data_IF_370913948480
#
_entry.id   IF_370913948480
#
_cell.length_a   1.000
_cell.length_b   1.000
_cell.length_c   1.000
_cell.angle_alpha   90.00
_cell.angle_beta   90.00
_cell.angle_gamma   90.00
#
_symmetry.space_group_name_H-M   'P 1'
#
loop_
_entity.id
_entity.type
_entity.pdbx_description
1 polymer ?
#
# COMPACT_ATOMS: atom_id res chain seq x y z
N UNK A 1 -54.62 -56.93 28.75
CA UNK A 1 -54.02 -56.98 28.95
C UNK A 1 -52.53 -56.94 29.78
N UNK A 2 -51.83 -57.52 30.01
CA UNK A 2 -50.80 -57.59 31.48
C UNK A 2 -50.63 -56.20 31.88
N UNK A 3 -50.66 -55.80 33.16
CA UNK A 3 -50.01 -56.31 34.25
C UNK A 3 -48.13 -55.83 34.04
N UNK A 4 -47.54 -55.21 35.48
CA UNK A 4 -47.95 -54.86 36.61
C UNK A 4 -46.32 -54.51 36.82
N UNK A 5 -46.44 -53.42 37.98
CA UNK A 5 -45.73 -53.07 39.08
C UNK A 5 -44.23 -53.56 39.65
N UNK A 6 -43.74 -52.33 40.03
CA UNK A 6 -42.40 -52.16 41.32
C UNK A 6 -41.64 -51.74 41.11
N UNK A 7 -41.00 -50.85 42.33
CA UNK A 7 -39.80 -49.60 42.44
C UNK A 7 -38.42 -50.93 43.15
N UNK A 8 -37.96 -50.33 43.51
CA UNK A 8 -36.59 -50.70 43.37
C UNK A 8 -35.57 -51.70 43.98
N UNK A 9 -34.72 -51.84 44.01
CA UNK A 9 -33.53 -52.31 45.24
C UNK A 9 -32.19 -52.60 44.77
N UNK A 10 -30.95 -52.26 45.37
CA UNK A 10 -30.02 -51.89 45.57
C UNK A 10 -28.88 -53.58 45.94
N UNK A 11 -27.71 -53.68 45.32
CA UNK A 11 -26.57 -54.35 45.91
C UNK A 11 -26.33 -55.20 45.58
N UNK A 12 -25.04 -54.98 45.21
CA UNK A 12 -23.51 -55.98 45.55
C UNK A 12 -22.78 -57.34 44.46
N UNK A 13 -21.89 -57.84 44.31
CA UNK A 13 -20.52 -57.63 44.53
C UNK A 13 -19.74 -58.03 43.47
N UNK A 14 -18.64 -57.79 42.78
CA UNK A 14 -17.48 -58.54 43.39
C UNK A 14 -16.28 -58.16 42.54
N UNK A 15 -14.75 -57.89 43.43
CA UNK A 15 -13.27 -57.27 42.38
C UNK A 15 -12.65 -58.37 41.71
N UNK A 16 -11.95 -57.82 40.57
CA UNK A 16 -10.62 -58.46 40.33
C UNK A 16 -10.01 -57.82 40.18
N UNK A 17 -8.76 -58.00 40.74
CA UNK A 17 -6.86 -57.18 41.26
C UNK A 17 -6.13 -57.26 39.80
N UNK A 18 -5.58 -55.91 40.06
CA UNK A 18 -4.41 -55.90 39.11
C UNK A 18 -3.43 -56.26 37.66
N UNK A 19 -2.99 -55.70 36.92
CA UNK A 19 -2.17 -55.59 36.23
C UNK A 19 -1.65 -54.96 35.24
N UNK A 20 -0.29 -53.76 35.88
CA UNK A 20 0.53 -53.16 35.44
C UNK A 20 1.11 -53.03 33.37
N UNK A 21 0.64 -52.34 33.25
CA UNK A 21 1.30 -52.51 31.25
C UNK A 21 1.30 -51.25 30.61
N UNK A 22 2.18 -50.29 30.58
CA UNK A 22 2.48 -49.09 29.60
C UNK A 22 1.44 -48.71 28.55
N UNK A 23 1.03 -47.59 27.89
CA UNK A 23 1.79 -46.83 27.54
C UNK A 23 1.74 -45.46 27.34
N UNK A 24 2.98 -44.93 27.97
CA UNK A 24 3.09 -43.65 27.93
C UNK A 24 2.96 -42.90 26.92
N UNK A 25 1.91 -42.34 25.94
CA UNK A 25 1.99 -41.80 25.00
C UNK A 25 1.96 -40.72 24.87
N UNK A 26 3.22 -40.47 25.03
CA UNK A 26 4.19 -38.88 24.56
C UNK A 26 3.15 -38.52 23.52
N UNK A 27 2.17 -37.80 23.45
CA UNK A 27 1.32 -36.64 22.50
C UNK A 27 2.69 -35.41 22.53
N UNK A 28 3.76 -35.86 21.16
CA UNK A 28 4.15 -34.45 20.62
C UNK A 28 3.27 -33.82 20.46
N UNK A 29 2.90 -32.58 21.17
CA UNK A 29 2.15 -31.52 21.04
C UNK A 29 3.10 -31.00 19.22
N UNK A 30 2.56 -31.59 18.21
CA UNK A 30 2.97 -30.75 16.67
C UNK A 30 3.01 -29.19 17.30
N UNK A 31 3.24 -28.35 17.15
CA UNK A 31 3.50 -27.59 16.66
C UNK A 31 2.27 -26.43 16.08
N UNK A 32 1.32 -26.37 16.40
CA UNK A 32 0.51 -25.55 15.46
C UNK A 32 1.08 -24.47 14.99
N UNK A 33 1.73 -24.90 14.07
CA UNK A 33 2.63 -23.59 13.55
C UNK A 33 1.35 -22.56 13.22
N UNK A 34 0.67 -21.72 13.61
CA UNK A 34 -0.38 -20.50 12.90
C UNK A 34 -0.48 -20.21 11.72
N UNK A 35 -0.87 -21.13 10.55
CA UNK A 35 -1.50 -20.82 9.37
C UNK A 35 -1.24 -19.31 8.99
N UNK A 36 -1.73 -18.28 9.68
CA UNK A 36 -1.38 -17.04 9.40
C UNK A 36 -0.44 -16.26 9.10
N UNK A 37 1.18 -16.93 9.46
CA UNK A 37 2.18 -16.60 9.47
C UNK A 37 2.93 -16.13 7.40
N UNK A 38 1.88 -17.62 7.40
CA UNK A 38 2.74 -17.50 5.70
C UNK A 38 2.21 -16.59 4.79
N UNK A 39 1.12 -15.59 5.17
CA UNK A 39 0.52 -15.27 4.24
C UNK A 39 0.74 -13.49 4.64
N UNK A 40 1.84 -13.63 5.36
CA UNK A 40 2.26 -12.02 5.59
C UNK A 40 3.36 -11.73 4.63
N UNK A 41 3.66 -10.67 4.03
CA UNK A 41 4.14 -9.85 2.61
C UNK A 41 5.30 -8.85 3.93
N UNK A 42 6.43 -8.97 4.26
CA UNK A 42 7.70 -8.36 4.81
C UNK A 42 8.23 -7.68 3.59
N UNK A 43 8.84 -7.99 2.74
CA UNK A 43 9.41 -7.27 2.04
C UNK A 43 9.20 -7.63 0.18
N UNK A 44 9.22 -6.62 -0.69
CA UNK A 44 9.45 -7.03 -1.87
C UNK A 44 9.91 -5.80 -2.84
N UNK A 45 11.00 -6.65 -3.85
CA UNK A 45 11.57 -5.94 -4.72
C UNK A 45 11.38 -6.06 -6.19
N UNK A 46 11.29 -5.28 -7.02
CA UNK A 46 11.07 -4.95 -8.93
C UNK A 46 12.58 -6.39 -8.81
N UNK A 47 12.19 -7.02 -10.17
CA UNK A 47 13.61 -7.50 -10.64
C UNK A 47 12.79 -7.79 -12.21
N UNK A 48 13.87 -9.10 -13.16
CA UNK A 48 13.53 -9.12 -14.05
C UNK A 48 13.44 -7.42 -14.93
N UNK A 49 15.51 -6.76 -15.27
CA UNK A 49 15.30 -5.66 -15.83
C UNK A 49 14.78 -5.57 -17.47
N UNK A 50 14.41 -4.55 -18.11
CA UNK A 50 13.54 -4.72 -19.16
C UNK A 50 13.96 -3.19 -19.85
N UNK A 51 13.50 -3.35 -21.12
CA UNK A 51 13.15 -2.18 -22.16
C UNK A 51 12.33 -2.04 -22.88
N UNK A 52 11.18 -2.73 -22.65
CA UNK A 52 10.38 -3.12 -23.70
C UNK A 52 9.43 -2.05 -23.78
N UNK A 53 8.89 -1.14 -22.85
CA UNK A 53 8.69 0.46 -23.18
C UNK A 53 9.46 1.40 -23.23
N UNK A 54 10.60 1.40 -22.55
CA UNK A 54 11.50 3.07 -22.60
C UNK A 54 11.28 3.75 -22.19
N UNK A 55 10.08 4.14 -21.28
CA UNK A 55 9.92 5.46 -20.52
C UNK A 55 10.89 5.82 -19.57
N UNK A 56 11.43 4.95 -18.44
CA UNK A 56 12.60 5.60 -17.43
C UNK A 56 12.00 6.74 -16.85
N UNK A 57 10.55 6.93 -16.80
CA UNK A 57 10.26 7.70 -15.55
C UNK A 57 10.61 8.09 -14.41
N UNK A 58 10.67 6.52 -13.62
CA UNK A 58 11.46 7.01 -12.60
C UNK A 58 13.41 6.49 -12.42
N UNK A 59 13.61 7.26 -13.63
CA UNK A 59 15.28 7.22 -13.86
C UNK A 59 15.81 6.01 -14.90
N UNK A 60 16.62 6.00 -16.01
CA UNK A 60 16.97 4.90 -16.55
C UNK A 60 17.84 3.78 -15.71
N UNK A 61 18.10 2.67 -16.51
CA UNK A 61 18.72 2.42 -18.15
C UNK A 61 16.99 1.18 -17.90
N UNK A 62 16.28 0.72 -17.55
CA UNK A 62 15.26 -0.14 -16.98
C UNK A 62 14.00 0.13 -17.00
N UNK A 63 13.03 -0.70 -16.91
CA UNK A 63 12.24 -0.76 -16.28
C UNK A 63 11.63 -2.25 -15.54
N UNK A 64 10.79 -2.68 -14.89
CA UNK A 64 11.16 -3.95 -14.51
C UNK A 64 9.59 -4.98 -14.82
N UNK A 65 10.02 -6.71 -15.12
CA UNK A 65 9.16 -7.44 -15.73
C UNK A 65 9.11 -8.26 -14.58
N UNK A 66 9.22 -7.86 -13.00
CA UNK A 66 8.52 -8.95 -12.28
C UNK A 66 8.66 -8.09 -10.86
N UNK A 67 7.81 -8.73 -9.88
CA UNK A 67 8.14 -8.74 -8.34
C UNK A 67 8.00 -9.75 -7.84
N UNK A 68 9.24 -9.67 -7.00
CA UNK A 68 9.17 -10.55 -5.82
C UNK A 68 8.98 -10.76 -4.21
N UNK A 69 8.27 -11.09 -3.58
CA UNK A 69 7.68 -10.99 -2.48
C UNK A 69 8.33 -11.96 -1.61
N UNK A 70 8.87 -11.55 -0.14
CA UNK A 70 9.33 -12.51 0.84
C UNK A 70 7.71 -12.02 1.80
N UNK A 71 7.76 -13.54 2.15
CA UNK A 71 6.79 -13.62 3.46
C UNK A 71 7.29 -13.85 4.97
N UNK A 72 6.14 -13.39 5.66
CA UNK A 72 7.23 -13.80 7.09
C UNK A 72 7.58 -15.22 7.66
N UNK A 73 6.53 -15.95 6.59
CA UNK A 73 7.01 -17.60 6.86
C UNK A 73 8.37 -18.28 5.92
N UNK A 74 8.84 -17.01 5.32
CA UNK A 74 10.08 -17.28 4.46
C UNK A 74 10.09 -17.73 3.10
N UNK A 75 8.80 -17.63 2.71
CA UNK A 75 8.37 -18.32 1.27
C UNK A 75 8.71 -16.73 0.41
N UNK A 76 9.22 -17.03 -1.24
CA UNK A 76 9.30 -16.14 -1.79
C UNK A 76 8.70 -16.59 -2.57
N UNK A 77 7.61 -15.44 -3.33
CA UNK A 77 6.80 -15.45 -4.31
C UNK A 77 6.80 -14.35 -5.44
N UNK A 78 6.58 -14.89 -6.36
CA UNK A 78 6.73 -13.80 -8.03
C UNK A 78 5.38 -14.01 -8.52
N UNK A 79 5.72 -12.68 -9.42
CA UNK A 79 4.82 -12.07 -9.80
C UNK A 79 5.10 -11.57 -11.35
N UNK A 80 5.04 -12.29 -12.97
CA UNK A 80 5.73 -11.74 -13.50
C UNK A 80 4.65 -11.15 -14.82
N UNK A 81 4.95 -9.73 -15.19
CA UNK A 81 3.99 -8.82 -16.14
C UNK A 81 4.14 -10.08 -17.46
N UNK A 82 3.09 -9.53 -18.43
CA UNK A 82 2.65 -9.86 -19.56
C UNK A 82 3.80 -9.28 -20.52
N UNK A 83 4.32 -9.50 -21.66
CA UNK A 83 5.19 -9.02 -22.30
C UNK A 83 4.81 -7.23 -22.77
N UNK A 84 3.36 -6.78 -22.88
CA UNK A 84 2.96 -5.69 -23.06
C UNK A 84 2.86 -4.78 -21.99
N UNK A 85 3.37 -4.76 -20.43
CA UNK A 85 3.13 -4.10 -19.56
C UNK A 85 4.80 -4.17 -18.59
N UNK A 86 4.95 -3.17 -17.53
CA UNK A 86 6.26 -2.66 -17.24
C UNK A 86 6.16 -2.53 -15.75
N UNK A 87 6.23 -2.86 -14.78
CA UNK A 87 6.56 -2.15 -13.53
C UNK A 87 7.08 -0.90 -13.29
N UNK A 88 6.81 0.01 -13.45
CA UNK A 88 7.64 2.05 -13.39
C UNK A 88 7.62 2.43 -12.41
N UNK A 89 8.37 1.99 -11.22
CA UNK A 89 8.87 2.79 -9.58
C UNK A 89 10.31 1.68 -9.14
N UNK A 90 10.49 2.37 -8.33
CA UNK A 90 11.80 2.39 -7.67
C UNK A 90 11.86 0.89 -6.47
N UNK A 91 11.02 0.98 -5.91
CA UNK A 91 10.29 -0.19 -5.06
C UNK A 91 9.12 -0.47 -5.11
N UNK A 92 8.36 -1.21 -4.70
CA UNK A 92 6.83 -2.04 -4.32
C UNK A 92 6.93 -1.15 -2.83
N UNK A 93 5.53 -0.65 -2.70
CA UNK A 93 5.64 0.16 -1.32
C UNK A 93 4.41 -0.92 -0.61
N UNK A 94 4.70 -1.55 0.27
CA UNK A 94 3.97 -2.23 1.47
C UNK A 94 3.08 -1.57 2.27
N UNK A 95 1.92 -2.15 1.95
CA UNK A 95 0.47 -1.00 1.93
C UNK A 95 -0.29 -2.07 2.85
N UNK A 96 -1.49 -1.77 3.71
CA UNK A 96 -2.33 -2.08 3.90
C UNK A 96 -3.82 -1.21 4.19
N UNK A 97 -5.05 -1.49 3.50
CA UNK A 97 -6.11 -0.80 3.67
C UNK A 97 -7.21 -0.73 4.87
N UNK A 98 -7.26 -1.87 5.73
CA UNK A 98 -7.82 -1.31 6.84
C UNK A 98 -7.19 -2.09 7.73
N UNK A 99 -7.22 -2.07 9.28
CA UNK A 99 -6.42 -2.59 10.01
C UNK A 99 -6.72 -4.20 9.90
N UNK A 100 -7.98 -4.99 9.28
CA UNK A 100 -8.24 -6.56 9.47
C UNK A 100 -7.70 -6.51 7.99
N UNK A 101 -8.01 -5.96 7.03
CA UNK A 101 -7.25 -5.93 5.77
C UNK A 101 -5.89 -7.14 5.68
N UNK A 102 -5.25 -7.86 5.19
CA UNK A 102 -4.10 -8.07 4.97
C UNK A 102 -2.81 -6.93 4.48
N UNK A 103 -1.37 -7.36 4.60
CA UNK A 103 -0.31 -6.17 4.02
C UNK A 103 -0.50 -6.90 2.05
N UNK A 104 -0.42 -5.67 1.37
CA UNK A 104 -0.50 -5.80 0.37
C UNK A 104 0.49 -5.04 -0.45
N UNK A 105 0.68 -5.16 -1.67
CA UNK A 105 2.27 -4.44 -2.64
C UNK A 105 1.52 -3.47 -3.71
N UNK A 106 1.64 -2.18 -3.38
CA UNK A 106 1.29 -1.00 -4.49
C UNK A 106 2.53 -0.72 -5.22
N UNK A 107 1.79 -1.05 -6.25
CA UNK A 107 3.12 -1.19 -7.95
C UNK A 107 2.38 0.01 -8.74
N UNK A 108 3.33 0.41 -9.46
CA UNK A 108 2.66 1.32 -10.47
C UNK A 108 3.48 0.45 -11.73
N UNK A 109 2.02 0.11 -12.82
CA UNK A 109 2.13 -0.87 -14.00
C UNK A 109 2.07 0.10 -15.55
N UNK A 110 2.63 0.13 -16.12
CA UNK A 110 2.60 0.53 -17.23
C UNK A 110 2.54 -0.06 -18.30
N UNK A 111 1.33 -0.07 -19.11
CA UNK A 111 0.72 -0.83 -20.57
C UNK A 111 1.10 -0.23 -21.70
N UNK A 112 1.78 -1.18 -22.91
CA UNK A 112 2.39 -0.05 -24.00
C UNK A 112 1.37 0.83 -24.58
N UNK A 113 0.13 0.47 -24.86
CA UNK A 113 -0.76 1.23 -25.75
C UNK A 113 -1.52 2.27 -24.63
N UNK A 114 -1.69 2.02 -23.15
CA UNK A 114 -2.60 2.79 -22.42
C UNK A 114 -2.25 4.20 -21.16
N UNK A 115 -0.96 3.39 -20.82
CA UNK A 115 0.37 4.07 -19.76
C UNK A 115 -0.26 3.46 -18.49
N UNK A 116 0.22 4.30 -17.15
CA UNK A 116 0.30 3.54 -16.16
C UNK A 116 -1.12 3.81 -15.48
N UNK A 117 -1.07 2.50 -14.37
CA UNK A 117 -2.31 2.09 -13.71
C UNK A 117 -1.70 1.34 -12.48
N UNK A 118 -2.26 2.15 -11.32
CA UNK A 118 -2.24 1.53 -9.77
C UNK A 118 -2.74 0.25 -10.07
N UNK A 119 -1.62 -0.79 -9.40
CA UNK A 119 -1.93 -1.95 -9.21
C UNK A 119 -1.50 -2.48 -7.74
N UNK A 120 -2.83 -3.21 -7.09
CA UNK A 120 -2.44 -4.29 -5.37
C UNK A 120 -2.51 -5.59 -5.58
N UNK A 121 -0.78 -5.94 -5.37
CA UNK A 121 -0.86 -7.21 -5.35
C UNK A 121 -0.69 -7.79 -3.89
N UNK A 122 -1.37 -8.97 -3.93
CA UNK A 122 -2.10 -9.65 -2.50
C UNK A 122 -1.37 -11.32 -2.71
N UNK A 123 -1.92 -11.82 -1.09
CA UNK A 123 -1.50 -13.28 -1.95
C UNK A 123 -2.74 -14.14 -1.89
N UNK A 124 -2.82 -14.53 -2.91
CA UNK A 124 -4.75 -15.49 -3.16
C UNK A 124 -4.21 -16.72 -3.56
N UNK A 125 -4.88 -17.94 -3.03
CA UNK A 125 -4.41 -19.30 -2.70
C UNK A 125 -2.98 -19.74 -3.09
N UNK A 126 -1.85 -19.17 -1.94
CA UNK A 126 -0.86 -19.32 -2.27
C UNK A 126 0.53 -18.72 -2.92
N UNK A 127 -0.49 -18.19 -4.15
CA UNK A 127 0.08 -16.98 -5.16
C UNK A 127 0.14 -15.78 -4.98
N UNK A 128 1.25 -14.72 -5.39
CA UNK A 128 1.23 -13.93 -5.04
C UNK A 128 0.33 -13.17 -6.74
N UNK A 129 -0.75 -12.74 -6.59
CA UNK A 129 -1.72 -11.99 -8.12
C UNK A 129 -2.08 -10.52 -7.87
N UNK A 130 -2.67 -10.01 -8.56
CA UNK A 130 -3.17 -8.46 -8.71
C UNK A 130 -4.53 -9.23 -8.03
N UNK A 131 -4.98 -7.94 -7.25
CA UNK A 131 -5.85 -8.31 -6.18
C UNK A 131 -6.79 -6.81 -6.31
N UNK A 132 -6.31 -5.67 -7.25
CA UNK A 132 -7.11 -5.24 -7.94
C UNK A 132 -6.34 -4.27 -8.56
N UNK A 133 -7.05 -3.03 -9.44
CA UNK A 133 -6.25 -2.18 -10.27
C UNK A 133 -7.01 -0.91 -10.77
N UNK A 134 -6.72 0.16 -10.71
CA UNK A 134 -7.02 1.03 -11.15
C UNK A 134 -7.04 1.51 -12.53
N UNK A 135 -8.61 2.58 -13.23
CA UNK A 135 -7.90 2.05 -14.72
C UNK A 135 -6.42 2.91 -14.92
N UNK A 136 -6.20 2.38 -16.43
CA UNK A 136 -4.88 2.82 -16.76
C UNK A 136 -5.58 4.34 -17.13
N UNK A 137 -3.85 5.48 -17.41
CA UNK A 137 -4.49 6.52 -17.63
C UNK A 137 -4.88 7.03 -19.34
N UNK A 138 -4.70 5.94 -20.21
CA UNK A 138 -5.51 5.88 -21.28
C UNK A 138 -4.77 6.30 -22.46
N UNK A 139 -3.32 6.96 -22.17
CA UNK A 139 -2.44 7.21 -23.27
C UNK A 139 -0.66 6.67 -22.69
N UNK A 140 0.02 6.14 -23.77
CA UNK A 140 1.63 5.52 -23.41
C UNK A 140 2.32 6.49 -22.94
N UNK A 141 3.06 6.24 -22.21
CA UNK A 141 4.42 6.73 -21.38
C UNK A 141 3.36 8.07 -20.59
N UNK A 142 2.40 8.05 -20.43
CA UNK A 142 1.48 8.88 -18.92
C UNK A 142 1.85 7.77 -18.00
N UNK A 143 2.58 8.84 -16.79
CA UNK A 143 2.80 7.62 -15.76
C UNK A 143 1.94 8.43 -14.46
N UNK A 144 2.43 7.90 -13.50
CA UNK A 144 1.77 8.87 -12.05
C UNK A 144 3.04 8.39 -10.63
N UNK A 145 2.73 9.00 -10.24
CA UNK A 145 3.95 9.18 -8.70
C UNK A 145 2.90 8.92 -7.26
N UNK A 146 2.56 8.04 -6.84
CA UNK A 146 1.63 7.81 -5.52
C UNK A 146 2.11 8.33 -4.42
N UNK A 147 1.85 8.90 -3.53
CA UNK A 147 2.18 10.14 -2.99
C UNK A 147 1.72 9.37 -1.11
N UNK A 148 0.67 8.92 -1.41
CA UNK A 148 0.56 8.02 0.16
C UNK A 148 -0.76 7.11 0.08
N UNK A 149 -0.67 5.98 0.88
CA UNK A 149 -1.69 5.25 1.03
C UNK A 149 -2.18 5.05 2.56
N UNK A 150 -3.13 5.94 2.93
CA UNK A 150 -3.66 6.43 4.25
C UNK A 150 -4.81 6.79 4.41
N UNK A 151 -5.39 6.60 5.85
CA UNK A 151 -7.04 6.70 5.73
C UNK A 151 -7.19 8.17 5.56
N UNK A 152 -7.86 8.95 4.61
CA UNK A 152 -7.79 10.60 4.50
C UNK A 152 -8.56 11.15 5.09
N UNK A 153 -10.00 10.74 5.07
CA UNK A 153 -11.37 11.24 5.84
C UNK A 153 -12.06 10.48 7.35
N UNK A 154 -10.62 9.86 7.61
CA UNK A 154 -11.11 9.22 9.07
C UNK A 154 -12.46 7.97 8.94
N UNK A 155 -12.29 7.17 8.21
CA UNK A 155 -13.72 6.30 7.87
C UNK A 155 -12.77 4.56 8.44
N UNK A 156 -11.98 4.38 8.57
CA UNK A 156 -10.81 3.46 9.03
C UNK A 156 -10.36 2.91 7.94
N UNK A 157 -10.72 3.14 6.79
CA UNK A 157 -10.05 2.87 5.03
C UNK A 157 -9.28 3.60 4.64
N UNK A 158 -7.77 3.10 4.51
CA UNK A 158 -7.14 3.72 3.62
C UNK A 158 -7.67 3.84 2.04
N UNK A 159 -7.10 5.35 1.56
CA UNK A 159 -7.13 6.04 0.06
C UNK A 159 -5.78 5.70 0.14
N UNK A 160 -5.60 5.24 -1.05
CA UNK A 160 -4.82 5.97 -2.15
C UNK A 160 -4.62 7.17 -2.69
N UNK A 161 -3.81 8.05 -2.44
CA UNK A 161 -3.29 9.09 -3.09
C UNK A 161 -2.16 8.91 -4.46
N UNK A 162 -2.11 9.54 -5.37
CA UNK A 162 -1.43 9.33 -6.32
C UNK A 162 -1.20 11.01 -7.23
N UNK A 163 -0.47 11.25 -7.57
CA UNK A 163 -0.24 12.56 -9.07
C UNK A 163 0.14 11.73 -10.14
N UNK A 164 -1.31 12.12 -11.32
CA UNK A 164 -1.18 11.21 -12.54
C UNK A 164 -0.83 12.63 -13.42
N UNK A 165 0.02 12.17 -14.26
CA UNK A 165 1.20 12.75 -15.17
C UNK A 165 1.80 14.39 -14.43
N UNK A 166 2.59 13.69 -13.39
CA UNK A 166 2.99 14.80 -12.95
C UNK A 166 4.30 15.71 -13.64
N UNK A 167 4.36 16.10 -14.71
CA UNK A 167 5.36 16.52 -15.71
C UNK A 167 5.02 17.60 -16.53
N UNK A 168 3.41 17.06 -16.59
CA UNK A 168 2.56 17.82 -17.75
C UNK A 168 1.10 18.45 -17.02
N UNK A 169 1.39 19.67 -16.16
CA UNK A 169 -0.14 19.78 -15.80
C UNK A 169 -0.30 19.18 -14.25
N UNK A 170 -0.24 17.68 -14.41
CA UNK A 170 -0.41 16.87 -13.04
C UNK A 170 -2.01 16.79 -12.92
N UNK A 171 -2.45 15.90 -12.23
CA UNK A 171 -3.56 16.27 -11.34
C UNK A 171 -3.42 15.08 -9.94
N UNK A 172 -3.87 15.59 -8.82
CA UNK A 172 -3.51 14.86 -7.52
C UNK A 172 -5.42 13.56 -8.11
N UNK A 173 -5.15 12.81 -7.52
CA UNK A 173 -6.30 11.99 -7.40
C UNK A 173 -6.14 10.96 -6.07
N UNK A 174 -7.36 10.67 -5.92
CA UNK A 174 -7.50 9.56 -4.68
C UNK A 174 -8.61 8.80 -5.47
N UNK A 175 -7.90 7.26 -4.89
CA UNK A 175 -8.55 5.96 -5.10
C UNK A 175 -9.13 5.44 -3.83
N UNK A 176 -10.28 4.75 -3.84
CA UNK A 176 -10.93 3.89 -3.00
C UNK A 176 -10.90 2.26 -3.68
N UNK A 177 -10.62 1.41 -3.09
CA UNK A 177 -10.71 -0.20 -3.56
C UNK A 177 -12.23 -0.65 -3.17
N UNK A 178 -12.86 -0.67 -4.46
CA UNK A 178 -13.67 -1.46 -4.53
C UNK A 178 -13.73 -2.78 -5.04
N UNK A 179 -14.10 -4.01 -3.99
CA UNK A 179 -13.49 -5.30 -4.63
C UNK A 179 -12.42 -5.33 -5.47
N UNK A 180 -12.08 -5.46 -6.67
CA UNK A 180 -11.17 -5.84 -8.17
C UNK A 180 -10.76 -4.58 -8.54
N UNK A 181 -11.34 -3.35 -8.17
CA UNK A 181 -11.06 -1.92 -8.62
C UNK A 181 -10.01 -1.22 -8.04
N UNK A 182 -9.40 -0.18 -7.92
CA UNK A 182 -9.31 0.67 -7.65
C UNK A 182 -9.80 2.28 -8.27
N UNK A 183 -10.95 2.57 -7.26
CA UNK A 183 -11.87 3.56 -8.22
C UNK A 183 -11.60 5.11 -7.95
N UNK A 184 -11.26 6.04 -8.86
CA UNK A 184 -11.35 7.42 -8.21
C UNK A 184 -12.30 7.68 -8.33
N UNK A 185 -12.38 8.79 -6.99
CA UNK A 185 -13.12 9.28 -5.91
C UNK A 185 -13.37 10.90 -5.84
N UNK A 186 -12.01 11.35 -6.16
CA UNK A 186 -12.00 12.98 -6.26
C UNK A 186 -10.70 13.33 -6.75
N UNK A 187 -10.55 14.42 -8.06
CA UNK A 187 -9.60 14.97 -8.24
C UNK A 187 -8.73 16.41 -7.99
N UNK A 188 -8.13 17.01 -8.32
CA UNK A 188 -7.54 17.91 -8.70
C UNK A 188 -6.55 18.42 -9.05
N UNK A 189 -6.32 19.11 -10.07
CA UNK A 189 -5.77 19.94 -11.02
C UNK A 189 -3.88 20.83 -10.24
N UNK A 190 -3.54 20.62 -11.27
CA UNK A 190 -1.93 21.79 -10.83
C UNK A 190 -1.10 20.91 -9.99
N UNK A 191 -0.60 19.95 -10.07
CA UNK A 191 0.78 19.10 -9.28
C UNK A 191 1.73 18.70 -9.83
N UNK A 192 2.35 18.74 -9.22
CA UNK A 192 3.71 17.97 -9.68
C UNK A 192 5.00 17.43 -8.42
N UNK A 193 4.91 16.23 -8.19
CA UNK A 193 5.54 15.28 -7.08
C UNK A 193 6.81 14.46 -7.67
N UNK A 194 7.13 14.91 -8.98
CA UNK A 194 8.32 14.35 -9.38
C UNK A 194 9.10 14.93 -10.48
N UNK A 195 10.27 14.70 -10.57
CA UNK A 195 11.05 15.35 -11.42
C UNK A 195 11.29 14.08 -12.56
N UNK A 196 11.33 14.71 -13.79
CA UNK A 196 11.37 13.12 -15.31
C UNK A 196 12.68 12.70 -14.66
N UNK A 197 12.91 11.42 -14.89
CA UNK A 197 14.35 10.58 -15.14
C UNK A 197 14.95 10.79 -13.35
N UNK A 198 13.99 11.46 -12.59
CA UNK A 198 14.93 11.13 -11.21
C UNK A 198 14.67 10.07 -10.75
N UNK A 199 14.93 9.30 -9.80
CA UNK A 199 14.75 8.04 -8.89
C UNK A 199 14.42 8.67 -7.50
N UNK A 200 13.97 9.62 -7.35
CA UNK A 200 13.44 10.15 -6.30
C UNK A 200 11.72 10.40 -6.17
N UNK A 201 11.04 9.56 -5.75
CA UNK A 201 9.20 9.78 -5.72
C UNK A 201 8.97 10.17 -4.60
N UNK A 202 9.42 10.84 -3.53
CA UNK A 202 9.28 11.15 -2.31
C UNK A 202 9.00 12.90 -1.84
N UNK A 203 8.80 13.12 -3.21
CA UNK A 203 8.26 14.77 -3.45
C UNK A 203 6.77 15.62 -3.07
N UNK A 204 6.18 14.17 -2.30
CA UNK A 204 4.97 14.72 -1.70
C UNK A 204 4.57 13.80 -0.26
N UNK A 205 4.38 14.22 0.63
CA UNK A 205 4.00 13.34 1.85
C UNK A 205 2.29 13.34 1.93
N UNK A 206 2.04 12.09 3.08
CA UNK A 206 0.84 12.51 3.87
C UNK A 206 1.56 12.67 5.34
N UNK A 207 0.78 13.42 6.12
CA UNK A 207 0.47 13.66 7.93
C UNK A 207 -0.17 13.51 8.38
N UNK A 208 -0.31 13.40 10.06
CA UNK A 208 -1.52 13.13 10.62
C UNK A 208 -0.95 14.67 11.90
N UNK A 209 -2.04 15.35 11.80
CA UNK A 209 -1.77 16.05 13.51
C UNK A 209 -3.15 17.03 13.75
N UNK A 210 -3.32 16.72 14.86
CA UNK A 210 -4.32 16.90 15.68
C UNK A 210 -5.50 16.57 15.15
N UNK A 211 -5.32 15.49 14.54
CA UNK A 211 -6.48 13.66 14.60
C UNK A 211 -6.81 14.30 12.83
N UNK A 212 -6.08 14.98 12.18
CA UNK A 212 -6.56 15.43 10.81
C UNK A 212 -5.36 14.72 9.74
N UNK A 213 -5.48 14.10 8.85
CA UNK A 213 -4.60 13.61 7.99
C UNK A 213 -5.19 14.38 6.37
N UNK A 214 -3.04 14.85 6.33
CA UNK A 214 -3.55 15.68 5.23
C UNK A 214 -2.33 15.43 3.89
N UNK A 215 -2.53 15.84 3.05
CA UNK A 215 -1.50 15.58 1.68
C UNK A 215 -0.91 16.95 1.38
N UNK A 216 0.48 16.83 1.81
CA UNK A 216 1.56 17.93 1.14
C UNK A 216 1.95 17.76 0.01
N UNK A 217 1.40 18.65 -1.29
CA UNK A 217 1.67 18.00 -2.80
C UNK A 217 2.27 19.13 -3.31
N UNK A 218 3.10 19.40 -3.77
CA UNK A 218 3.93 20.73 -4.76
C UNK A 218 2.96 21.04 -5.49
N UNK A 219 2.91 22.09 -5.97
CA UNK A 219 2.19 22.62 -7.17
C UNK A 219 3.01 22.38 -8.39
N UNK A 220 2.46 22.93 -9.71
CA UNK A 220 2.93 22.66 -11.04
C UNK A 220 4.55 22.73 -11.15
N UNK A 221 4.51 24.05 -10.45
CA UNK A 221 5.87 24.44 -10.60
C UNK A 221 7.10 24.16 -9.04
N UNK A 222 6.78 23.55 -8.42
CA UNK A 222 7.18 22.85 -7.36
C UNK A 222 7.18 23.83 -6.29
N UNK A 223 7.30 25.44 -6.77
CA UNK A 223 7.42 26.36 -5.56
C UNK A 223 6.74 26.36 -4.90
N UNK A 224 5.29 25.91 -4.56
CA UNK A 224 4.54 26.01 -3.51
C UNK A 224 3.90 24.69 -2.98
N UNK A 225 4.27 24.44 -1.80
CA UNK A 225 4.05 23.21 -1.18
C UNK A 225 2.16 23.08 -0.69
N UNK A 226 1.61 23.03 -1.19
CA UNK A 226 -0.19 23.04 -1.00
C UNK A 226 -0.18 21.70 -0.26
N UNK A 227 -1.15 22.20 0.86
CA UNK A 227 -1.81 21.67 2.07
C UNK A 227 -3.01 21.40 1.44
N UNK A 228 -3.44 19.49 1.27
CA UNK A 228 -4.94 18.86 0.91
C UNK A 228 -5.01 18.23 1.56
N UNK A 229 -6.88 18.77 1.93
CA UNK A 229 -7.62 17.84 2.86
C UNK A 229 -8.27 16.91 1.52
N UNK A 230 -8.90 15.96 1.88
CA UNK A 230 -9.84 14.74 1.38
C UNK A 230 -10.95 14.70 1.98
N UNK A 231 -11.90 15.58 2.02
CA UNK A 231 -13.38 15.03 2.82
C UNK A 231 -15.02 15.59 2.11
N UNK A 232 -15.37 14.80 2.52
CA UNK A 232 -16.95 14.44 2.08
C UNK A 232 -16.76 14.30 0.86
N UNK A 233 -15.94 13.63 -0.02
CA UNK A 233 -15.50 12.82 -1.32
C UNK A 233 -15.11 14.03 -2.23
N UNK A 234 -14.47 15.05 -1.42
CA UNK A 234 -13.31 16.09 -2.49
C UNK A 234 -12.40 16.46 -1.82
N UNK A 235 -11.30 17.11 -2.72
CA UNK A 235 -9.90 17.56 -2.50
C UNK A 235 -10.08 18.77 -1.90
N UNK A 236 -9.70 19.03 -1.32
CA UNK A 236 -9.88 20.93 -0.79
C UNK A 236 -8.48 21.58 -0.36
N UNK A 237 -7.87 22.52 -0.59
CA UNK A 237 -6.34 22.91 -0.42
C UNK A 237 -7.13 23.67 0.59
N UNK A 238 -5.90 23.62 2.29
CA UNK A 238 -6.47 24.27 3.41
C UNK A 238 -5.14 25.13 3.97
N UNK A 239 -4.21 24.49 3.06
CA UNK A 239 -3.17 26.07 2.98
C UNK A 239 -2.06 25.84 1.76
N UNK A 240 -0.87 26.72 1.85
CA UNK A 240 -0.15 26.99 0.99
C UNK A 240 1.14 27.40 1.54
N UNK A 241 2.38 26.96 1.31
CA UNK A 241 3.64 27.29 1.68
C UNK A 241 4.79 27.94 0.31
N UNK A 242 5.06 29.22 0.24
CA UNK A 242 6.17 29.34 -0.27
C UNK A 242 7.23 28.51 -0.32
N UNK A 243 7.80 28.10 -1.47
CA UNK A 243 9.39 27.45 -1.46
C UNK A 243 10.36 28.64 -1.97
N UNK A 244 11.42 28.37 -1.50
CA UNK A 244 12.41 29.45 -1.95
C UNK A 244 13.05 28.77 -3.48
N UNK A 245 12.70 28.05 -3.61
CA UNK A 245 13.43 26.68 -4.69
C UNK A 245 12.68 25.93 -5.11
N UNK A 246 12.65 25.46 -6.36
CA UNK A 246 11.84 24.43 -6.77
C UNK A 246 12.03 23.04 -5.80
N UNK A 247 10.91 22.71 -5.37
CA UNK A 247 11.16 20.97 -4.41
C UNK A 247 12.03 19.90 -5.28
N UNK A 248 12.88 19.59 -4.98
CA UNK A 248 13.68 19.04 -5.65
C UNK A 248 14.31 17.41 -5.22
N UNK A 249 13.94 16.90 -4.11
CA UNK A 249 14.51 16.26 -2.89
C UNK A 249 13.00 15.57 -2.60
N UNK A 250 12.58 14.88 -1.15
CA UNK A 250 12.34 14.21 -0.49
C UNK A 250 11.52 15.76 0.75
N UNK A 251 10.22 15.35 0.89
CA UNK A 251 9.74 15.93 2.21
C UNK A 251 10.37 15.06 3.42
N UNK A 252 10.66 15.83 4.35
CA UNK A 252 11.12 14.82 5.55
C UNK A 252 10.02 16.25 7.03
N UNK A 253 9.09 14.99 7.09
CA UNK A 253 7.75 15.68 8.51
C UNK A 253 9.26 15.74 9.65
N UNK A 254 9.07 16.80 10.64
CA UNK A 254 10.27 17.41 11.64
C UNK A 254 8.96 17.04 12.68
N UNK A 255 9.79 17.42 13.96
CA UNK A 255 8.53 18.09 15.56
C UNK A 255 7.97 19.02 15.31
N UNK A 256 6.80 19.13 16.13
CA UNK A 256 5.96 20.46 16.22
C UNK A 256 5.70 20.94 15.04
N UNK A 257 4.96 19.87 13.83
CA UNK A 257 4.36 20.59 12.63
C UNK A 257 5.31 21.09 11.68
N UNK A 258 6.51 21.16 11.81
CA UNK A 258 7.15 21.67 10.66
C UNK A 258 7.80 20.24 9.47
N UNK A 259 8.31 20.67 8.33
CA UNK A 259 8.34 20.04 7.44
C UNK A 259 9.89 20.58 6.77
N UNK A 260 10.63 19.26 5.96
CA UNK A 260 11.75 19.44 5.71
C UNK A 260 11.86 19.42 4.02
N UNK A 261 11.76 20.44 3.29
CA UNK A 261 11.78 20.55 1.79
C UNK A 261 13.39 20.95 1.19
N UNK A 262 13.60 19.31 0.75
CA UNK A 262 14.53 19.69 -0.15
C UNK A 262 14.99 19.96 -1.72
N UNK A 263 15.75 20.85 -1.44
CA UNK A 263 15.78 22.10 -3.23
C UNK A 263 16.83 21.70 -3.88
N UNK A 264 17.43 22.70 -4.22
CA UNK A 264 18.74 22.93 -5.38
C UNK A 264 19.34 23.94 -4.13
N UNK A 265 20.54 23.33 -4.18
CA UNK A 265 21.39 24.10 -2.89
C UNK A 265 21.04 24.40 -1.12
N UNK A 266 20.26 23.37 -0.95
CA UNK A 266 20.12 22.90 0.40
C UNK A 266 18.37 22.19 0.90
N UNK A 267 18.21 23.11 2.24
CA UNK A 267 16.97 22.32 2.66
C UNK A 267 16.13 23.75 3.36
N UNK A 268 14.97 23.60 3.27
CA UNK A 268 13.98 24.56 3.99
C UNK A 268 13.03 24.11 4.97
N UNK A 269 13.28 24.51 5.59
CA UNK A 269 12.14 24.38 6.99
C UNK A 269 10.88 24.98 6.52
N UNK A 270 10.22 24.44 6.59
CA UNK A 270 8.55 25.02 6.65
C UNK A 270 7.46 24.65 7.80
N UNK A 271 7.25 25.90 8.53
CA UNK A 271 6.16 25.51 9.67
C UNK A 271 4.97 25.54 9.07
N UNK A 272 4.09 24.54 8.96
CA UNK A 272 2.77 24.79 8.38
C UNK A 272 1.65 25.46 8.91
N UNK A 273 1.82 25.87 10.39
CA UNK A 273 0.98 26.83 10.61
C UNK A 273 1.36 28.21 9.94
N UNK A 274 2.31 28.46 9.47
CA UNK A 274 2.65 29.27 9.06
C UNK A 274 1.91 29.49 7.29
N UNK A 275 1.53 28.93 6.88
CA UNK A 275 1.14 28.47 5.37
C UNK A 275 -0.36 29.45 5.46
N UNK A 276 -0.35 30.24 4.18
CA UNK A 276 -1.37 30.80 3.88
C UNK A 276 -2.44 29.99 3.89
N UNK A 277 -3.86 30.44 4.36
CA UNK A 277 -5.06 29.41 4.39
C UNK A 277 -5.45 29.46 2.73
#
# INVERSE_FOLDING_TARGET
MNASHLKPIQRKFAQIILLAGGVFGLLAGLPVVCAAESKVIVSARYADPVQRYGHFAPGPPHEYGRIEANTAAGARLTYALPEFEVFEDVAPRLVRLSAEEPVRLLAVVSHRNYGSALALLGIEKGRLTVVARSRPIGTPMRWLNPVAVVDLDSDGRAEIAAVITPHIGGKLKIYRRSADKLEEVAALAGFSNHVYGSPELGLAMSLTDGGRTRLLVPDATRTILRIIEFAAGSLRETGRCALTAPLSGPLVALANGEVEATQPGGKQRVRLTDCQP
#
